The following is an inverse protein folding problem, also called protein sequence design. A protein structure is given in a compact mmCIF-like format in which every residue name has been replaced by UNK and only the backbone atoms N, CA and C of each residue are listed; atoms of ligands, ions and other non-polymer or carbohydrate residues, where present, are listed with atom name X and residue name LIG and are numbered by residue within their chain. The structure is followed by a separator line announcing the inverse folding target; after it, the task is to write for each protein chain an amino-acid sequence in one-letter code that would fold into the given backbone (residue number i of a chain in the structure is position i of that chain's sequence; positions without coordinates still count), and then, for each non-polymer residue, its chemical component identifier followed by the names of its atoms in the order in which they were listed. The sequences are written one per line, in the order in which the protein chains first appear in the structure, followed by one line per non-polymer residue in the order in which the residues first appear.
data_IF_207753577607
#
_entry.id   IF_207753577607
#
_cell.length_a   1.000
_cell.length_b   1.000
_cell.length_c   1.000
_cell.angle_alpha   90.00
_cell.angle_beta   90.00
_cell.angle_gamma   90.00
#
_symmetry.space_group_name_H-M   'P 1'
#
loop_
_entity.id
_entity.type
_entity.pdbx_description
1 polymer ?
#
# COMPACT_ATOMS: atom_id res chain seq x y z
N UNK A 1 2.88 10.04 -16.77
CA UNK A 1 4.01 11.17 -16.93
C UNK A 1 4.37 11.22 -15.42
N UNK A 2 5.92 11.35 -15.12
CA UNK A 2 5.84 11.93 -13.87
C UNK A 2 7.16 13.21 -14.51
N UNK A 3 6.46 14.37 -13.33
CA UNK A 3 7.38 15.53 -13.64
C UNK A 3 8.40 15.51 -12.33
N UNK A 4 9.36 15.88 -13.21
CA UNK A 4 10.85 16.19 -11.91
C UNK A 4 11.03 17.13 -11.83
N UNK A 5 11.18 18.23 -10.86
CA UNK A 5 11.70 19.16 -10.94
C UNK A 5 12.48 19.63 -9.30
N UNK A 6 13.41 20.67 -9.43
CA UNK A 6 13.73 21.00 -8.09
C UNK A 6 13.05 22.14 -7.56
N UNK A 7 12.67 22.20 -6.48
CA UNK A 7 11.80 23.26 -5.65
C UNK A 7 12.40 23.65 -4.36
N UNK A 8 11.98 24.85 -4.02
CA UNK A 8 13.10 25.37 -2.65
C UNK A 8 12.18 24.19 -1.48
N UNK A 9 11.06 24.08 -0.82
CA UNK A 9 10.13 23.70 0.36
C UNK A 9 9.44 22.89 -0.27
N UNK A 10 8.39 21.54 0.55
CA UNK A 10 8.03 20.85 0.75
C UNK A 10 6.43 21.36 0.37
N UNK A 11 6.22 22.64 0.00
CA UNK A 11 5.14 23.75 0.19
C UNK A 11 5.21 24.24 -1.45
N UNK A 12 6.08 24.21 -2.13
CA UNK A 12 6.33 24.72 -3.15
C UNK A 12 5.98 22.94 -3.95
N UNK A 13 6.74 22.28 -3.88
CA UNK A 13 6.54 20.85 -4.07
C UNK A 13 4.84 20.38 -4.24
N UNK A 14 3.96 21.16 -3.08
CA UNK A 14 2.56 20.78 -2.53
C UNK A 14 1.72 21.30 -3.86
N UNK A 15 2.06 22.62 -4.01
CA UNK A 15 1.82 23.72 -4.72
C UNK A 15 1.68 22.89 -6.28
N UNK A 16 2.82 22.14 -6.66
CA UNK A 16 2.82 21.74 -8.02
C UNK A 16 2.06 20.80 -8.26
N UNK A 17 0.73 20.01 -6.93
CA UNK A 17 -0.07 19.44 -7.06
C UNK A 17 -1.25 19.22 -6.88
N UNK A 18 -1.82 21.03 -7.05
CA UNK A 18 -2.62 21.54 -6.58
C UNK A 18 -3.49 21.33 -7.67
N UNK A 19 -3.65 20.71 -9.06
CA UNK A 19 -4.69 20.59 -9.84
C UNK A 19 -5.15 19.36 -9.39
N UNK A 20 -6.22 18.57 -10.40
CA UNK A 20 -6.82 17.70 -9.94
C UNK A 20 -6.63 16.14 -10.78
N UNK A 21 -5.47 16.83 -11.68
CA UNK A 21 -4.88 15.55 -12.42
C UNK A 21 -3.66 15.44 -11.82
N UNK A 22 -3.61 15.83 -10.39
CA UNK A 22 -2.26 15.13 -9.98
C UNK A 22 -2.94 14.06 -8.80
N UNK A 23 -2.30 13.15 -9.12
CA UNK A 23 -2.62 11.84 -8.14
C UNK A 23 -1.54 11.57 -7.00
N UNK A 24 -0.46 12.22 -7.16
CA UNK A 24 0.80 12.20 -5.55
C UNK A 24 1.71 13.07 -6.02
N UNK A 25 2.92 13.17 -5.08
CA UNK A 25 3.82 14.01 -5.13
C UNK A 25 4.71 13.11 -4.37
N UNK A 26 6.22 13.62 -4.57
CA UNK A 26 6.88 13.12 -3.67
C UNK A 26 8.18 14.02 -3.72
N UNK A 27 8.71 14.72 -2.32
CA UNK A 27 9.84 15.68 -1.73
C UNK A 27 11.14 14.24 -1.18
N UNK A 28 11.93 15.08 -1.61
CA UNK A 28 13.32 14.39 -1.14
C UNK A 28 13.94 15.00 -0.35
N UNK A 29 14.88 15.15 0.08
CA UNK A 29 15.74 16.00 1.45
C UNK A 29 16.51 16.56 -0.14
N UNK A 30 16.95 16.18 -0.61
CA UNK A 30 17.97 17.26 -1.83
C UNK A 30 16.69 18.15 -2.60
N UNK A 31 15.91 18.47 -1.92
CA UNK A 31 15.14 19.19 -3.20
C UNK A 31 14.13 19.37 -4.03
N UNK A 32 14.59 17.83 -4.65
CA UNK A 32 13.85 16.98 -5.43
C UNK A 32 12.42 16.58 -5.25
N UNK A 33 11.79 17.32 -6.62
CA UNK A 33 9.84 17.23 -6.70
C UNK A 33 9.80 16.17 -7.32
N UNK A 34 8.76 15.31 -7.56
CA UNK A 34 8.02 14.29 -7.99
C UNK A 34 6.68 14.43 -8.79
N UNK A 35 5.91 14.63 -9.10
CA UNK A 35 4.58 14.92 -9.23
C UNK A 35 3.98 13.55 -10.36
N UNK A 36 3.30 13.10 -9.85
CA UNK A 36 2.33 12.22 -10.67
C UNK A 36 1.42 12.42 -10.93
N UNK A 37 1.13 12.34 -12.43
CA UNK A 37 -0.24 12.98 -13.47
C UNK A 37 -0.69 12.08 -14.15
N UNK A 38 -0.58 10.37 -14.00
CA UNK A 38 -1.40 9.36 -14.41
C UNK A 38 -1.91 8.56 -13.41
N UNK A 39 -2.77 8.30 -14.48
CA UNK A 39 -4.37 7.23 -14.09
C UNK A 39 -3.68 6.03 -13.63
N UNK A 40 -2.23 5.08 -13.62
CA UNK A 40 -1.96 4.53 -13.22
C UNK A 40 -1.52 4.91 -11.77
N UNK A 41 -1.54 5.48 -10.76
CA UNK A 41 -1.58 5.99 -9.80
C UNK A 41 -0.34 6.26 -8.82
N UNK A 42 0.51 6.16 -7.81
CA UNK A 42 1.57 6.43 -7.06
C UNK A 42 2.29 5.81 -7.25
N UNK A 43 2.83 6.25 -7.89
CA UNK A 43 4.63 5.60 -8.57
C UNK A 43 5.55 6.35 -7.72
N UNK A 44 5.90 5.43 -6.48
CA UNK A 44 6.76 5.43 -5.15
C UNK A 44 7.71 5.43 -5.98
N UNK A 45 8.61 6.10 -5.53
CA UNK A 45 10.90 5.69 -5.71
C UNK A 45 10.91 5.32 -4.63
N UNK A 46 12.02 4.62 -4.47
CA UNK A 46 12.60 4.30 -3.44
C UNK A 46 13.62 6.07 -3.25
N UNK A 47 14.00 6.71 -2.10
CA UNK A 47 14.76 8.07 -2.05
C UNK A 47 16.61 7.57 -2.68
N UNK A 48 17.23 7.76 -3.18
CA UNK A 48 18.42 8.31 -3.57
C UNK A 48 19.20 8.07 -2.25
N UNK A 49 20.22 7.19 -2.34
CA UNK A 49 21.25 6.65 -1.05
C UNK A 49 20.97 7.08 0.33
N UNK A 50 20.01 6.72 1.09
CA UNK A 50 19.35 6.93 2.06
C UNK A 50 18.75 8.32 2.69
N UNK A 51 18.38 9.12 1.71
CA UNK A 51 17.47 10.33 1.87
C UNK A 51 15.98 9.91 2.69
N UNK A 52 15.78 10.46 3.15
CA UNK A 52 14.04 10.44 3.72
C UNK A 52 13.57 11.31 2.00
N UNK A 53 12.52 10.59 2.28
CA UNK A 53 11.27 10.76 1.31
C UNK A 53 10.02 11.26 1.75
N UNK A 54 9.55 12.20 1.45
CA UNK A 54 8.11 12.10 1.96
C UNK A 54 7.01 12.10 0.67
N UNK A 55 6.25 11.35 0.95
CA UNK A 55 4.84 11.31 -0.42
C UNK A 55 3.58 11.71 0.43
N UNK A 56 3.38 12.26 -0.36
CA UNK A 56 1.76 13.34 -0.40
C UNK A 56 0.78 12.54 -1.46
N UNK A 57 0.13 11.67 -0.51
CA UNK A 57 -1.22 11.64 -1.91
C UNK A 57 -2.69 11.89 -2.07
N UNK A 58 -2.84 12.30 -2.95
CA UNK A 58 -4.20 12.93 -3.15
C UNK A 58 -5.22 12.04 -3.88
N UNK A 59 -6.32 11.69 -2.85
CA UNK A 59 -7.29 11.36 -3.02
C UNK A 59 -8.50 11.93 -2.99
N UNK A 60 -9.49 12.63 -4.58
CA UNK A 60 -10.31 12.97 -4.26
C UNK A 60 -11.48 11.87 -4.52
N UNK A 61 -12.67 12.49 -3.12
CA UNK A 61 -13.75 11.59 -3.28
C UNK A 61 -14.70 12.34 -4.11
N UNK A 62 -16.04 11.40 -4.41
CA UNK A 62 -17.14 11.92 -5.63
C UNK A 62 -18.09 12.74 -4.10
N UNK A 63 -18.48 13.45 -4.85
CA UNK A 63 -19.23 15.20 -3.90
C UNK A 63 -20.50 14.34 -3.02
N UNK A 64 -21.03 13.15 -3.74
CA UNK A 64 -21.98 12.51 -2.69
C UNK A 64 -21.17 11.77 -1.44
N UNK A 65 -20.18 11.94 -1.32
CA UNK A 65 -19.67 11.60 0.34
C UNK A 65 -19.60 12.79 1.10
N UNK A 66 -20.44 13.65 1.52
CA UNK A 66 -20.29 14.84 2.22
C UNK A 66 -19.10 14.77 3.12
N UNK A 67 -18.90 13.43 4.24
CA UNK A 67 -17.83 13.65 5.06
C UNK A 67 -16.07 14.18 4.47
N UNK A 68 -16.30 13.70 3.36
CA UNK A 68 -15.05 13.72 2.03
C UNK A 68 -14.92 14.97 1.13
N UNK A 69 -15.64 15.46 1.19
CA UNK A 69 -15.80 16.43 -0.18
C UNK A 69 -14.95 16.90 -0.55
N UNK A 70 -14.23 16.74 -2.00
CA UNK A 70 -12.64 17.47 -2.65
C UNK A 70 -12.25 16.18 -2.61
N UNK A 71 -10.92 16.87 -2.32
CA UNK A 71 -9.44 15.93 -2.23
C UNK A 71 -8.61 16.18 -0.87
N UNK A 72 -8.28 14.73 -0.78
CA UNK A 72 -7.77 14.98 0.94
C UNK A 72 -6.59 14.08 0.86
N UNK A 73 -5.63 14.68 1.19
CA UNK A 73 -4.04 14.21 1.24
C UNK A 73 -3.68 13.43 2.65
N UNK A 74 -2.95 12.38 1.74
CA UNK A 74 -2.33 11.28 2.87
C UNK A 74 -0.68 11.21 3.11
N UNK A 75 -0.58 11.34 3.97
CA UNK A 75 1.11 11.42 4.18
C UNK A 75 1.71 9.62 3.70
N UNK A 76 2.24 9.19 3.48
CA UNK A 76 2.62 7.91 3.15
C UNK A 76 4.36 7.43 2.85
N UNK A 77 4.64 6.53 3.69
CA UNK A 77 6.13 6.25 3.82
C UNK A 77 6.36 4.87 3.30
N UNK A 78 7.33 4.94 1.66
CA UNK A 78 7.09 3.84 0.93
C UNK A 78 8.47 2.86 1.91
N UNK A 79 8.10 1.55 1.94
CA UNK A 79 9.38 0.74 2.16
C UNK A 79 9.74 0.75 4.41
N UNK A 80 8.36 1.91 4.59
CA UNK A 80 8.21 2.00 6.16
C UNK A 80 6.81 1.14 6.78
N UNK A 81 7.55 0.58 7.66
CA UNK A 81 5.96 -0.24 8.93
C UNK A 81 5.96 0.22 9.85
N UNK A 82 4.71 0.77 10.54
CA UNK A 82 4.21 0.92 12.00
C UNK A 82 4.41 -0.69 12.49
N UNK A 83 5.52 -0.86 12.92
CA UNK A 83 5.26 -2.67 14.23
C UNK A 83 4.39 -2.18 15.08
N UNK A 84 3.50 -2.34 14.68
CA UNK A 84 1.88 -2.52 16.36
C UNK A 84 1.13 -3.36 15.88
N UNK A 85 0.42 -3.84 16.75
CA UNK A 85 -1.08 -4.91 16.30
C UNK A 85 -1.79 -4.38 15.87
N UNK A 86 -2.23 -4.72 14.57
CA UNK A 86 -3.40 -4.65 13.36
C UNK A 86 -4.79 -4.15 14.18
N UNK A 87 -5.47 -3.79 14.04
CA UNK A 87 -6.78 -3.95 14.68
C UNK A 87 -7.45 -4.30 13.15
N UNK A 88 -7.58 -4.54 12.20
CA UNK A 88 -8.02 -5.42 10.95
C UNK A 88 -7.13 -5.94 10.02
N UNK A 89 -7.02 -6.53 9.28
CA UNK A 89 -5.98 -7.33 8.55
C UNK A 89 -7.48 -7.46 7.19
N UNK A 90 -7.51 -7.09 5.56
CA UNK A 90 -7.99 -7.50 4.79
C UNK A 90 -7.37 -7.53 4.11
N UNK A 91 -7.23 -8.94 3.46
CA UNK A 91 -7.05 -9.51 1.76
C UNK A 91 -7.58 -9.51 0.72
N UNK A 92 -7.31 -9.70 -0.03
CA UNK A 92 -7.27 -10.02 -1.42
C UNK A 92 -8.24 -8.41 -2.75
N UNK A 93 -8.02 -7.45 -1.77
CA UNK A 93 -7.88 -6.16 -2.13
C UNK A 93 -6.93 -6.63 -3.98
N UNK A 94 -8.03 -5.61 -4.93
CA UNK A 94 -7.20 -5.30 -6.30
C UNK A 94 -5.14 -5.12 -5.81
N UNK A 95 -4.25 -5.74 -6.41
CA UNK A 95 -2.91 -4.80 -6.47
C UNK A 95 -3.21 -3.47 -7.27
N UNK A 96 -1.50 -2.50 -6.43
CA UNK A 96 -1.93 -1.27 -7.38
C UNK A 96 -2.51 -0.57 -6.89
N UNK A 97 -2.58 0.60 -7.62
CA UNK A 97 -3.51 1.53 -6.92
C UNK A 97 -5.07 1.67 -6.62
N UNK A 98 -5.54 0.59 -7.09
CA UNK A 98 -6.84 0.59 -6.95
C UNK A 98 -7.16 0.17 -5.44
N UNK A 99 -6.47 -1.19 -5.25
CA UNK A 99 -6.11 -1.90 -3.75
C UNK A 99 -5.91 -0.69 -2.84
N UNK A 100 -5.14 0.31 -2.94
CA UNK A 100 -4.00 0.96 -1.99
C UNK A 100 -5.70 2.33 -1.98
N UNK A 101 -6.07 2.73 -2.69
CA UNK A 101 -7.69 3.74 -2.51
C UNK A 101 -8.55 3.15 -1.96
N UNK A 102 -8.96 1.69 -1.76
CA UNK A 102 -9.99 0.80 -0.89
C UNK A 102 -9.08 0.67 0.12
N UNK A 103 -7.63 0.59 0.36
CA UNK A 103 -6.84 0.87 1.65
C UNK A 103 -7.30 1.83 2.66
N UNK A 104 -7.08 2.78 1.98
CA UNK A 104 -7.49 4.38 2.22
C UNK A 104 -8.86 4.78 2.75
N UNK A 105 -9.75 4.25 1.61
CA UNK A 105 -11.18 4.27 2.30
C UNK A 105 -11.77 3.14 3.53
N UNK A 106 -11.13 1.76 3.67
CA UNK A 106 -11.17 0.99 4.51
C UNK A 106 -10.56 1.66 6.12
N UNK A 107 -9.48 2.40 5.93
CA UNK A 107 -9.32 3.32 7.39
C UNK A 107 -10.17 4.55 7.70
N UNK A 108 -10.64 5.30 6.53
CA UNK A 108 -11.33 6.28 7.02
C UNK A 108 -12.58 6.40 7.25
N UNK A 109 -13.28 5.33 6.23
CA UNK A 109 -14.29 4.93 6.98
C UNK A 109 -14.71 3.78 8.18
N UNK A 110 -13.10 3.67 8.81
CA UNK A 110 -13.85 2.88 10.17
C UNK A 110 -14.25 3.40 11.12
N UNK A 111 -15.12 2.80 11.30
CA UNK A 111 -16.05 3.02 12.74
C UNK A 111 -16.18 2.19 13.86
N UNK A 112 -15.70 0.93 13.98
CA UNK A 112 -15.54 0.03 15.13
C UNK A 112 -14.09 0.55 15.93
N UNK A 113 -13.21 1.70 15.58
CA UNK A 113 -11.95 2.12 16.17
C UNK A 113 -11.53 3.19 15.24
N UNK A 114 -10.68 4.02 15.90
CA UNK A 114 -9.82 5.47 15.51
C UNK A 114 -9.09 4.64 14.00
N UNK A 115 -9.14 4.24 13.43
CA UNK A 115 -7.93 4.25 12.24
C UNK A 115 -6.98 5.32 11.94
N UNK A 116 -5.80 5.48 12.31
CA UNK A 116 -4.68 6.43 12.75
C UNK A 116 -3.98 6.33 11.40
N UNK A 117 -3.25 5.33 10.80
CA UNK A 117 -2.85 4.47 9.64
C UNK A 117 -2.87 3.18 9.51
N UNK A 118 -2.51 3.08 8.01
CA UNK A 118 -2.40 1.63 7.13
C UNK A 118 -1.29 1.43 6.61
N UNK A 119 -1.21 -0.12 6.31
CA UNK A 119 0.01 -0.26 5.88
C UNK A 119 -0.72 -0.92 4.30
N UNK A 120 -0.30 -1.02 3.47
CA UNK A 120 -0.62 -1.49 2.27
C UNK A 120 0.35 -2.24 1.31
N UNK A 121 0.37 -3.82 1.16
CA UNK A 121 1.05 -4.60 0.43
C UNK A 121 0.91 -4.59 -1.32
N UNK A 122 1.24 -3.32 -1.70
CA UNK A 122 0.98 -3.26 -2.94
C UNK A 122 0.82 -4.60 -3.71
N UNK A 123 1.31 -5.37 -4.04
CA UNK A 123 1.93 -6.97 -4.89
C UNK A 123 0.48 -7.69 -4.76
N UNK A 124 0.66 -8.06 -3.04
CA UNK A 124 -0.38 -8.79 -2.14
C UNK A 124 -1.87 -8.36 -2.31
N UNK A 125 -1.87 -7.03 -2.48
CA UNK A 125 -3.50 -6.73 -1.72
C UNK A 125 -3.75 -6.94 -0.46
N UNK A 126 -2.55 -6.87 0.42
CA UNK A 126 -3.37 -6.96 1.54
C UNK A 126 -3.06 -5.35 2.08
N UNK A 127 -3.81 -4.97 2.94
CA UNK A 127 -4.61 -3.79 3.77
C UNK A 127 -4.57 -4.28 5.20
N UNK A 128 -3.66 -3.49 5.90
CA UNK A 128 -3.81 -3.67 7.30
C UNK A 128 -3.57 -2.36 7.98
N UNK A 129 -4.69 -2.65 9.36
CA UNK A 129 -5.33 -0.71 9.82
C UNK A 129 -4.62 -1.26 11.10
N UNK A 130 -4.90 0.45 11.53
CA UNK A 130 -3.73 0.48 12.90
C UNK A 130 -4.45 1.80 13.40
N UNK A 131 -4.67 1.55 14.91
CA UNK A 131 -4.99 2.86 15.83
C UNK A 131 -3.95 3.48 16.54
N UNK A 132 -2.44 3.19 15.79
CA UNK A 132 -1.65 4.08 15.91
C UNK A 132 -0.87 4.65 15.12
N UNK A 133 -0.14 5.78 15.33
CA UNK A 133 0.27 6.53 13.76
C UNK A 133 2.47 6.17 14.41
N UNK A 134 3.12 7.40 13.27
CA UNK A 134 4.09 7.33 13.67
C UNK A 134 5.01 8.55 15.03
N UNK A 135 3.80 9.04 15.11
CA UNK A 135 3.57 10.49 15.60
C UNK A 135 3.69 9.72 17.69
N UNK A 136 2.79 8.62 17.43
CA UNK A 136 2.55 8.29 18.77
C UNK A 136 3.12 6.73 19.00
N UNK A 137 4.40 6.34 17.97
CA UNK A 137 4.77 5.21 18.20
C UNK A 137 6.12 5.51 17.64
N UNK A 138 6.95 6.43 17.37
CA UNK A 138 7.97 6.74 16.85
C UNK A 138 9.27 5.95 16.66
N UNK A 139 9.26 5.36 17.35
CA UNK A 139 10.30 4.28 18.09
C UNK A 139 9.92 2.54 17.50
N UNK A 140 8.57 2.60 16.74
CA UNK A 140 8.21 1.74 16.38
C UNK A 140 8.10 1.57 14.78
N UNK A 141 8.31 2.90 14.29
CA UNK A 141 8.00 3.63 12.93
C UNK A 141 9.77 3.05 12.40
N UNK A 142 9.52 2.10 11.62
CA UNK A 142 11.00 1.67 11.11
C UNK A 142 10.76 1.05 9.31
N UNK A 143 11.98 1.13 8.72
CA UNK A 143 11.97 0.87 7.75
C UNK A 143 11.81 -0.79 7.31
N UNK A 144 10.83 -1.30 6.81
CA UNK A 144 10.21 -2.35 5.97
C UNK A 144 11.40 -2.75 5.32
N UNK A 145 11.56 -4.66 5.29
CA UNK A 145 12.18 -5.42 4.71
C UNK A 145 11.11 -5.38 3.09
N UNK A 146 10.19 -5.40 3.47
CA UNK A 146 8.96 -5.89 2.60
C UNK A 146 9.06 -5.19 1.41
N UNK A 147 9.27 -5.53 0.10
CA UNK A 147 9.43 -4.18 -1.01
C UNK A 147 7.78 -4.22 -1.52
N UNK A 148 7.78 -2.78 -1.47
CA UNK A 148 6.62 -2.49 -2.25
C UNK A 148 5.21 -2.43 -0.87
N UNK A 149 5.86 -2.50 -0.15
CA UNK A 149 5.12 -2.10 1.21
C UNK A 149 4.57 -0.81 1.23
N UNK A 150 3.49 -0.18 1.55
CA UNK A 150 3.01 1.40 1.56
C UNK A 150 2.29 1.67 3.10
N UNK A 151 3.49 2.48 3.88
CA UNK A 151 2.81 3.00 4.98
C UNK A 151 2.05 4.23 4.52
N UNK A 152 0.72 4.24 5.64
CA UNK A 152 0.43 6.00 5.10
C UNK A 152 -0.71 6.51 6.49
N UNK A 153 -0.75 7.59 7.30
CA UNK A 153 -1.12 7.94 8.08
C UNK A 153 -2.94 8.58 7.60
N UNK A 154 -3.58 8.69 8.26
CA UNK A 154 -5.15 9.11 8.59
C UNK A 154 -4.90 10.79 8.45
N UNK A 155 -4.84 11.34 7.37
CA UNK A 155 -4.66 12.91 7.22
C UNK A 155 -6.08 13.30 7.55
N UNK A 156 -6.86 12.84 7.63
CA UNK A 156 -8.57 13.27 8.39
C UNK A 156 -8.54 13.62 9.52
N UNK A 157 -7.80 15.04 9.85
CA UNK A 157 -9.19 15.20 11.41
C UNK A 157 -9.84 15.08 12.16
N UNK A 158 -10.85 14.35 11.04
CA UNK A 158 -12.67 14.48 11.49
C UNK A 158 -12.61 12.69 11.88
N UNK A 159 -11.46 12.46 12.67
CA UNK A 159 -12.22 11.21 13.37
C UNK A 159 -13.51 11.88 14.23
N UNK A 160 -14.39 11.04 14.52
CA UNK A 160 -16.04 11.14 15.16
C UNK A 160 -15.75 11.49 16.18
N UNK A 161 -14.73 12.05 17.42
CA UNK A 161 -15.22 12.49 18.73
C UNK A 161 -15.49 13.67 18.14
N UNK A 162 -15.38 14.31 17.06
CA UNK A 162 -15.47 16.09 16.97
C UNK A 162 -17.09 16.18 15.78
N UNK A 163 -16.95 15.13 15.08
CA UNK A 163 -18.10 15.17 14.00
C UNK A 163 -19.23 15.00 14.95
N UNK A 164 -20.34 15.70 15.02
CA UNK A 164 -21.35 15.57 15.59
C UNK A 164 -22.25 14.99 14.40
N UNK A 165 -22.50 13.28 14.33
CA UNK A 165 -22.97 13.15 12.91
C UNK A 165 -24.20 14.16 12.59
N UNK A 166 -24.14 15.03 11.48
CA UNK A 166 -25.15 15.59 10.50
C UNK A 166 -25.82 13.86 10.68
N UNK A 167 -27.42 13.93 11.09
CA UNK A 167 -28.56 13.19 11.03
C UNK A 167 -28.85 12.52 10.01
N UNK A 168 -28.00 12.09 8.94
CA UNK A 168 -28.20 11.72 7.51
C UNK A 168 -26.95 10.87 6.95
N UNK A 169 -25.83 10.32 7.86
CA UNK A 169 -24.79 9.75 7.45
C UNK A 169 -25.10 8.72 7.44
N UNK A 170 -25.68 8.01 6.14
CA UNK A 170 -25.27 6.51 5.42
C UNK A 170 -24.26 5.66 6.29
N UNK A 171 -24.71 4.78 7.35
CA UNK A 171 -23.94 3.53 7.70
C UNK A 171 -23.78 3.09 7.07
N UNK A 172 -22.24 2.61 6.58
CA UNK A 172 -22.08 1.83 5.77
C UNK A 172 -22.09 0.48 6.55
N UNK A 173 -23.04 -0.53 6.52
CA UNK A 173 -23.18 -1.69 7.28
C UNK A 173 -22.04 -2.51 6.79
N UNK A 174 -21.44 -2.46 7.35
CA UNK A 174 -19.77 -3.56 7.02
C UNK A 174 -20.20 -5.26 6.41
N UNK A 175 -20.81 -5.93 6.21
CA UNK A 175 -21.44 -7.50 5.39
C UNK A 175 -20.07 -8.12 5.82
N UNK A 176 -20.36 -8.76 6.83
CA UNK A 176 -19.49 -10.02 6.96
C UNK A 176 -19.31 -11.36 6.00
N UNK A 177 -18.70 -10.77 5.27
CA UNK A 177 -18.17 -11.60 4.13
C UNK A 177 -17.57 -13.30 4.71
N UNK A 178 -18.85 -14.32 4.78
CA UNK A 178 -18.44 -15.39 5.42
C UNK A 178 -17.49 -15.91 4.67
N UNK A 179 -16.33 -16.80 4.67
CA UNK A 179 -15.24 -17.12 3.63
C UNK A 179 -16.26 -18.26 3.46
N UNK A 180 -16.05 -18.18 1.61
CA UNK A 180 -16.48 -19.32 0.80
C UNK A 180 -15.61 -20.62 1.11
N UNK A 181 -15.14 -21.62 1.81
CA UNK A 181 -14.66 -22.52 1.73
C UNK A 181 -14.94 -23.17 0.52
N UNK A 182 -14.19 -23.11 -0.74
CA UNK A 182 -14.00 -23.44 -1.69
C UNK A 182 -12.85 -24.44 -1.04
N UNK A 183 -13.41 -26.26 -1.25
CA UNK A 183 -12.80 -26.89 -0.97
C UNK A 183 -11.49 -27.37 -1.97
N UNK A 184 -10.15 -26.71 -1.48
CA UNK A 184 -8.67 -26.90 -1.77
C UNK A 184 -8.89 -28.48 -2.39
N UNK A 185 -9.46 -29.22 -3.50
CA UNK A 185 -9.01 -30.39 -3.68
C UNK A 185 -7.61 -30.35 -3.76
N UNK A 186 -6.33 -30.49 -3.00
CA UNK A 186 -5.22 -31.32 -2.39
C UNK A 186 -4.90 -31.47 -4.30
N UNK A 187 -4.26 -31.24 -4.96
CA UNK A 187 -3.67 -31.91 -6.36
C UNK A 187 -2.82 -32.15 -5.67
N UNK A 188 -3.07 -34.42 -5.97
CA UNK A 188 -2.38 -35.01 -5.64
C UNK A 188 -1.47 -35.27 -6.66
N UNK A 189 0.19 -34.16 -6.46
CA UNK A 189 1.17 -34.64 -7.25
C UNK A 189 1.24 -36.09 -7.01
N UNK A 190 1.15 -37.10 -7.90
CA UNK A 190 1.67 -38.52 -8.07
C UNK A 190 2.76 -38.34 -7.72
N UNK A 191 3.53 -39.26 -7.01
CA UNK A 191 5.26 -39.34 -6.75
C UNK A 191 6.22 -39.56 -8.11
N UNK A 192 6.63 -38.61 -9.31
CA UNK A 192 7.58 -39.11 -10.26
C UNK A 192 8.38 -40.36 -10.09
N UNK A 193 8.40 -41.33 -10.38
CA UNK A 193 9.21 -42.70 -10.15
C UNK A 193 9.96 -42.36 -11.05
N UNK A 194 11.18 -41.86 -9.93
CA UNK A 194 12.90 -41.64 -10.79
C UNK A 194 13.03 -43.04 -11.50
N UNK A 195 13.19 -43.15 -13.08
CA UNK A 195 13.68 -43.93 -13.54
C UNK A 195 15.22 -44.73 -13.66
N UNK A 196 15.42 -44.79 -12.67
CA UNK A 196 17.44 -45.22 -12.43
C UNK A 196 17.84 -45.75 -13.86
N UNK A 197 18.59 -44.79 -14.56
CA UNK A 197 18.96 -45.43 -15.96
C UNK A 197 20.10 -46.11 -15.41
N UNK A 198 20.18 -47.52 -15.78
CA UNK A 198 21.69 -48.61 -15.44
C UNK A 198 22.29 -47.78 -16.35
N UNK A 199 23.44 -46.94 -15.61
CA UNK A 199 24.90 -46.74 -16.48
C UNK A 199 24.92 -48.62 -17.39
N UNK A 200 25.03 -48.49 -18.48
CA UNK A 200 26.59 -49.75 -18.98
C UNK A 200 27.45 -49.00 -19.53
N UNK A 201 28.18 -49.94 -18.57
CA UNK A 201 29.42 -49.97 -18.57
C UNK A 201 29.87 -50.44 -19.67
N UNK A 202 29.99 -50.04 -21.05
CA UNK A 202 30.86 -50.49 -22.30
C UNK A 202 32.28 -50.43 -22.09
N UNK A 203 32.70 -51.50 -22.32
CA UNK A 203 34.14 -52.01 -22.73
C UNK A 203 35.21 -51.68 -23.85
N UNK A 204 35.99 -50.86 -23.07
CA UNK A 204 36.90 -50.60 -24.47
C UNK A 204 38.13 -51.71 -24.61
N UNK A 205 37.14 -52.52 -25.70
CA UNK A 205 38.57 -53.61 -26.36
C UNK A 205 39.76 -52.93 -26.98
N UNK A 206 41.06 -53.49 -26.45
CA UNK A 206 42.33 -52.86 -26.38
C UNK A 206 42.24 -53.71 -27.84
N UNK A 207 43.11 -53.01 -28.83
CA UNK A 207 43.59 -53.56 -30.27
C UNK A 207 44.83 -53.25 -30.20
N UNK A 208 45.45 -54.28 -30.40
CA UNK A 208 47.24 -53.67 -30.60
C UNK A 208 47.05 -54.50 -32.22
N UNK A 209 48.23 -53.67 -32.87
CA UNK A 209 49.12 -54.31 -33.86
C UNK A 209 48.45 -53.11 -34.99
#
# INVERSE_FOLDING_TARGET
MIDSNYVDDLKACRDSCADETCTSFIFFGDKQCMVNVEDGGVHLRSPPRGQKARTDLKFCYPDNINAYQGCSTFVGSRDYALTVQQREVFDGLPPGYEGLRLCIELCVLSTQYACRSATFLVLEGTCSLSDADAERAPTRFERSDVVGQLYFENGCSTHPRRAQFAATSVSIERMVVKPKSHPVKALQIKPIKSRRRKLRRSRVALAKH
#
